data_IF_006563818535
#
_entry.id   IF_006563818535
#
_cell.length_a   1.000
_cell.length_b   1.000
_cell.length_c   1.000
_cell.angle_alpha   90.00
_cell.angle_beta   90.00
_cell.angle_gamma   90.00
#
_symmetry.space_group_name_H-M   'P 1'
#
loop_
_entity.id
_entity.type
_entity.pdbx_description
1 polymer ?
#
# COMPACT_ATOMS: atom_id res chain seq x y z
N UNK A 1 4.19 -23.08 18.21
CA UNK A 1 5.06 -22.89 17.52
C UNK A 1 5.58 -24.46 17.17
N UNK A 2 5.33 -25.27 18.17
CA UNK A 2 5.46 -27.14 17.89
C UNK A 2 4.56 -27.28 16.17
N UNK A 3 3.45 -27.16 16.54
CA UNK A 3 2.20 -27.65 15.10
C UNK A 3 2.67 -27.31 13.90
N UNK A 4 3.03 -25.79 14.04
CA UNK A 4 3.44 -24.99 12.81
C UNK A 4 5.21 -25.55 12.41
N UNK A 5 5.73 -26.36 13.22
CA UNK A 5 7.16 -26.85 12.76
C UNK A 5 7.84 -25.72 12.70
N UNK A 6 7.66 -24.98 13.32
CA UNK A 6 8.97 -23.47 12.95
C UNK A 6 9.75 -23.42 13.93
N UNK A 7 10.94 -23.44 13.32
CA UNK A 7 12.41 -23.46 14.23
C UNK A 7 12.13 -22.59 15.16
N UNK A 8 12.94 -22.98 16.41
CA UNK A 8 12.67 -22.42 17.48
C UNK A 8 13.73 -21.02 17.79
N UNK A 9 14.58 -21.06 17.16
CA UNK A 9 15.66 -19.91 16.57
C UNK A 9 15.18 -18.65 15.66
N UNK A 10 13.88 -19.22 14.93
CA UNK A 10 13.39 -18.10 14.32
C UNK A 10 12.17 -17.71 14.85
N UNK A 11 12.09 -15.82 15.12
CA UNK A 11 10.77 -14.93 15.34
C UNK A 11 9.57 -15.53 14.09
N UNK A 12 8.77 -15.85 13.99
CA UNK A 12 7.36 -16.46 12.87
C UNK A 12 7.20 -14.75 12.92
N UNK A 13 7.06 -13.80 13.95
CA UNK A 13 6.32 -12.84 13.59
C UNK A 13 7.71 -11.45 12.88
N UNK A 14 9.07 -11.31 13.04
CA UNK A 14 9.58 -10.78 12.50
C UNK A 14 9.67 -10.83 11.27
N UNK A 15 9.61 -12.29 10.41
CA UNK A 15 9.49 -12.02 9.08
C UNK A 15 8.14 -11.82 8.44
N UNK A 16 6.62 -11.55 8.65
CA UNK A 16 5.22 -11.92 9.03
C UNK A 16 5.74 -9.79 8.54
N UNK A 17 6.14 -9.39 9.42
CA UNK A 17 6.28 -7.40 9.37
C UNK A 17 6.27 -6.84 8.27
N UNK A 18 6.68 -7.71 6.85
CA UNK A 18 7.02 -7.42 5.91
C UNK A 18 6.09 -8.06 5.16
N UNK A 19 5.01 -8.61 5.34
CA UNK A 19 3.93 -8.66 4.71
C UNK A 19 2.94 -7.23 4.33
N UNK A 20 2.81 -7.01 3.15
CA UNK A 20 2.77 -5.30 2.29
C UNK A 20 2.13 -4.40 3.09
N UNK A 21 2.36 -3.58 3.84
CA UNK A 21 2.30 -2.41 4.15
C UNK A 21 0.93 -1.91 3.31
N UNK A 22 -0.21 -1.46 3.73
CA UNK A 22 -1.51 -0.72 2.94
C UNK A 22 -0.55 -0.18 1.92
N UNK A 23 -0.21 -0.32 0.72
CA UNK A 23 0.24 0.33 -0.64
C UNK A 23 -0.88 1.22 -0.62
N UNK A 24 -0.47 2.95 -1.08
CA UNK A 24 -1.12 4.20 -1.42
C UNK A 24 -1.32 3.73 -3.11
N UNK A 25 -2.29 3.51 -2.99
CA UNK A 25 -2.27 3.62 -4.91
C UNK A 25 -1.80 5.11 -5.66
N UNK A 26 -1.19 5.11 -6.59
CA UNK A 26 -0.52 6.10 -7.19
C UNK A 26 -1.59 7.32 -7.75
N UNK A 27 -2.53 6.85 -8.05
CA UNK A 27 -3.82 7.22 -8.47
C UNK A 27 -5.12 7.60 -7.06
N UNK A 28 -5.85 8.31 -6.84
CA UNK A 28 -6.79 8.21 -5.72
C UNK A 28 -8.17 9.02 -6.06
N UNK A 29 -8.92 8.39 -6.95
CA UNK A 29 -10.16 9.07 -7.06
C UNK A 29 -11.18 9.31 -6.20
N UNK A 30 -10.92 10.58 -5.89
CA UNK A 30 -12.07 10.79 -4.66
C UNK A 30 -13.07 11.79 -4.95
N UNK A 31 -13.91 12.36 -3.98
CA UNK A 31 -15.01 13.28 -4.27
C UNK A 31 -14.68 14.45 -5.08
N UNK A 32 -13.37 15.22 -4.46
CA UNK A 32 -12.96 16.62 -5.22
C UNK A 32 -12.64 16.17 -6.70
N UNK A 33 -12.23 14.92 -7.21
CA UNK A 33 -11.86 14.36 -8.10
C UNK A 33 -10.52 13.56 -8.52
N UNK A 34 -9.67 13.53 -9.43
CA UNK A 34 -8.35 12.70 -9.46
C UNK A 34 -7.31 13.19 -8.78
N UNK A 35 -6.42 12.48 -7.34
CA UNK A 35 -5.61 12.91 -6.96
C UNK A 35 -4.35 12.06 -7.07
N UNK A 36 -3.67 12.75 -7.71
CA UNK A 36 -1.90 12.11 -7.89
C UNK A 36 -1.36 12.30 -6.65
N UNK A 37 -0.98 10.62 -5.36
CA UNK A 37 -0.65 11.10 -4.20
C UNK A 37 0.88 11.24 -4.53
N UNK A 38 1.76 10.93 -5.65
CA UNK A 38 3.10 11.41 -6.26
C UNK A 38 3.25 12.38 -5.87
N UNK A 39 2.61 13.69 -6.88
CA UNK A 39 2.70 14.92 -6.31
C UNK A 39 1.87 15.93 -5.48
N UNK A 40 1.01 14.92 -4.95
CA UNK A 40 0.46 15.22 -3.88
C UNK A 40 -0.56 16.49 -4.36
N UNK A 41 -0.94 16.08 -5.50
CA UNK A 41 -2.07 17.23 -6.37
C UNK A 41 -3.11 17.15 -7.10
N UNK A 42 -4.60 17.61 -7.25
CA UNK A 42 -5.07 17.01 -8.44
C UNK A 42 -4.95 17.56 -10.23
N UNK A 43 -5.09 16.09 -9.91
CA UNK A 43 -5.04 16.07 -11.73
C UNK A 43 -6.15 16.97 -12.45
N UNK A 44 -5.43 17.91 -13.34
CA UNK A 44 -6.46 18.95 -14.30
C UNK A 44 -7.08 17.82 -15.18
N UNK A 45 -8.51 17.31 -14.88
CA UNK A 45 -9.15 16.96 -16.00
C UNK A 45 -9.79 17.64 -17.29
N UNK A 46 -9.08 18.62 -18.08
CA UNK A 46 -9.91 19.49 -18.89
C UNK A 46 -9.51 18.70 -20.11
N UNK A 47 -10.78 18.36 -20.72
CA UNK A 47 -10.81 18.02 -22.49
C UNK A 47 -10.67 19.26 -23.00
N UNK A 48 -9.33 18.96 -23.79
CA UNK A 48 -9.08 20.02 -24.63
C UNK A 48 -10.41 19.30 -25.85
N UNK A 49 -11.06 20.29 -26.38
CA UNK A 49 -12.22 20.29 -27.19
C UNK A 49 -11.85 20.16 -28.98
#
# INVERSE_FOLDING_TARGET
TSELHVSKDIDPFMTLCFMSLPVIPTYKLTDMGLFDVRSFSFVPLELNK
#
